data_IF_531148236707
#
_entry.id   IF_531148236707
#
_cell.length_a   1.000
_cell.length_b   1.000
_cell.length_c   1.000
_cell.angle_alpha   90.00
_cell.angle_beta   90.00
_cell.angle_gamma   90.00
#
_symmetry.space_group_name_H-M   'P 1'
#
loop_
_entity.id
_entity.type
_entity.pdbx_description
1 polymer ?
#
# COMPACT_ATOMS: atom_id res chain seq x y z
N UNK A 1 9.37 -52.35 21.18
CA UNK A 1 8.63 -51.57 20.09
C UNK A 1 7.97 -50.49 20.60
N UNK A 2 7.59 -50.24 21.80
CA UNK A 2 6.87 -48.18 21.69
C UNK A 2 7.87 -47.45 21.55
N UNK A 3 8.92 -47.63 21.98
CA UNK A 3 10.04 -46.62 21.89
C UNK A 3 10.54 -45.73 20.30
N UNK A 4 10.60 -46.41 19.33
CA UNK A 4 10.34 -45.81 18.25
C UNK A 4 9.40 -45.10 17.58
N UNK A 5 8.58 -45.47 17.75
CA UNK A 5 7.50 -44.30 17.21
C UNK A 5 7.23 -43.33 17.45
N UNK A 6 7.28 -42.99 18.74
CA UNK A 6 7.81 -41.59 19.44
C UNK A 6 8.24 -40.81 19.15
N UNK A 7 9.84 -41.44 19.20
CA UNK A 7 10.62 -40.66 18.55
C UNK A 7 10.69 -40.37 16.65
N UNK A 8 9.69 -40.80 16.02
CA UNK A 8 9.73 -40.71 14.73
C UNK A 8 8.02 -39.64 14.21
N UNK A 9 7.23 -39.50 15.35
CA UNK A 9 6.16 -38.55 15.43
C UNK A 9 6.68 -37.49 16.09
N UNK A 10 8.04 -37.48 16.85
CA UNK A 10 8.59 -35.84 17.25
C UNK A 10 9.29 -35.68 16.02
N UNK A 11 9.64 -36.04 15.44
CA UNK A 11 10.29 -35.85 13.92
C UNK A 11 9.54 -35.03 13.19
N UNK A 12 8.14 -36.02 12.59
CA UNK A 12 7.18 -34.99 12.14
C UNK A 12 6.41 -33.93 12.42
N UNK A 13 6.27 -34.10 13.44
CA UNK A 13 5.89 -32.69 14.29
C UNK A 13 7.46 -31.77 14.10
N UNK A 14 8.12 -31.49 14.51
CA UNK A 14 9.16 -30.61 14.27
C UNK A 14 9.26 -30.07 12.55
N UNK A 15 8.83 -30.91 12.21
CA UNK A 15 8.95 -31.01 10.54
C UNK A 15 7.93 -29.96 10.21
N UNK A 16 6.66 -29.91 10.79
CA UNK A 16 5.26 -29.40 10.21
C UNK A 16 5.21 -28.17 10.91
N UNK A 17 5.92 -28.08 11.83
CA UNK A 17 5.93 -27.06 13.08
C UNK A 17 6.65 -25.55 12.17
N UNK A 18 7.76 -25.99 11.49
CA UNK A 18 8.93 -24.99 10.75
C UNK A 18 7.80 -23.97 9.18
N UNK A 19 6.51 -24.92 9.37
CA UNK A 19 6.13 -24.22 7.54
C UNK A 19 5.08 -22.94 7.56
N UNK A 20 4.80 -22.61 8.99
CA UNK A 20 4.00 -21.11 8.94
C UNK A 20 5.15 -20.04 9.35
N UNK A 21 5.46 -19.65 8.33
CA UNK A 21 5.74 -18.06 7.82
C UNK A 21 5.45 -17.48 6.92
N UNK A 22 4.11 -17.24 6.76
CA UNK A 22 3.67 -16.59 5.68
C UNK A 22 3.66 -14.83 5.93
N UNK A 23 4.70 -14.50 5.88
CA UNK A 23 5.05 -12.95 6.77
C UNK A 23 4.31 -12.40 4.79
N UNK A 24 3.10 -11.12 5.99
CA UNK A 24 2.38 -10.49 4.94
C UNK A 24 3.58 -9.68 4.07
N UNK A 25 3.28 -9.68 3.22
CA UNK A 25 4.52 -9.07 2.21
C UNK A 25 3.87 -7.18 2.39
N UNK A 26 4.90 -5.81 2.62
CA UNK A 26 4.62 -4.66 2.28
C UNK A 26 4.54 -4.57 1.23
N UNK A 27 3.86 -2.96 0.98
CA UNK A 27 3.21 -2.40 -0.46
C UNK A 27 4.87 -2.02 -0.62
N UNK A 28 5.21 -1.46 -2.24
CA UNK A 28 6.07 -1.24 -2.72
C UNK A 28 5.74 -0.65 -3.57
N UNK A 29 6.73 0.65 -4.10
CA UNK A 29 6.46 1.59 -5.06
C UNK A 29 5.92 2.89 -4.99
N UNK A 30 5.92 3.38 -6.05
CA UNK A 30 5.10 4.84 -6.45
C UNK A 30 3.64 5.00 -7.19
N UNK A 31 2.54 5.17 -6.38
CA UNK A 31 1.58 5.45 -7.02
C UNK A 31 1.36 7.15 -7.40
N UNK A 32 0.77 7.33 -8.39
CA UNK A 32 0.13 8.75 -8.19
C UNK A 32 -0.96 8.64 -8.92
N UNK A 33 -2.10 9.72 -9.22
CA UNK A 33 -3.20 10.04 -9.04
C UNK A 33 -3.91 11.87 -9.66
N UNK A 34 -4.50 11.91 -10.81
CA UNK A 34 -4.56 13.15 -10.99
C UNK A 34 -5.75 12.80 -11.86
N UNK A 35 -6.75 14.16 -11.44
CA UNK A 35 -8.28 14.15 -11.90
C UNK A 35 -8.90 16.01 -11.54
N UNK A 36 -10.24 16.17 -11.56
CA UNK A 36 -10.57 17.04 -11.27
C UNK A 36 -11.53 17.19 -9.56
N UNK A 37 -11.24 18.43 -9.04
CA UNK A 37 -11.64 19.10 -7.48
C UNK A 37 -12.17 20.07 -7.61
N UNK A 38 -13.32 20.05 -7.24
CA UNK A 38 -14.49 21.14 -6.17
C UNK A 38 -13.98 21.56 -4.93
N UNK A 39 -13.43 23.13 -4.93
CA UNK A 39 -13.21 23.37 -3.56
C UNK A 39 -14.26 24.13 -3.23
N UNK A 40 -14.46 24.43 -1.71
CA UNK A 40 -15.03 25.07 -0.82
C UNK A 40 -15.17 26.60 -1.24
N UNK A 41 -14.20 27.09 -2.14
CA UNK A 41 -13.57 28.37 -2.23
C UNK A 41 -13.02 28.23 -3.68
N UNK A 42 -13.35 29.59 -4.78
CA UNK A 42 -13.18 29.75 -5.78
C UNK A 42 -11.51 30.18 -5.91
N UNK A 43 -11.22 30.29 -4.92
CA UNK A 43 -9.61 31.01 -4.58
C UNK A 43 -9.13 30.36 -3.95
N UNK A 44 -7.66 29.16 -4.31
CA UNK A 44 -7.24 28.47 -3.72
C UNK A 44 -6.45 29.05 -2.62
N UNK A 45 -5.91 30.26 -2.30
CA UNK A 45 -5.68 30.85 -1.39
C UNK A 45 -6.64 31.25 -0.06
N UNK A 46 -7.58 30.50 -0.11
CA UNK A 46 -8.58 30.43 0.78
C UNK A 46 -9.72 29.69 0.82
N UNK A 47 -9.40 28.41 -0.09
CA UNK A 47 -9.82 27.16 0.34
C UNK A 47 -10.12 26.41 1.52
N UNK A 48 -10.45 25.98 2.00
CA UNK A 48 -10.20 25.18 3.43
C UNK A 48 -10.67 23.37 3.27
N UNK A 49 -11.31 23.07 1.99
CA UNK A 49 -11.33 21.87 1.95
C UNK A 49 -11.60 21.68 0.06
N UNK A 50 -11.79 20.00 -0.14
CA UNK A 50 -12.50 19.71 -1.26
C UNK A 50 -14.12 19.48 -0.98
N UNK A 51 -14.98 19.73 -1.78
CA UNK A 51 -16.51 19.63 -1.74
C UNK A 51 -16.79 18.66 -2.39
N UNK A 52 -15.82 18.02 -3.75
CA UNK A 52 -16.53 17.08 -4.46
C UNK A 52 -15.17 16.80 -5.43
N UNK A 53 -14.80 15.07 -5.70
CA UNK A 53 -14.04 15.12 -7.08
C UNK A 53 -15.03 14.90 -8.48
N UNK A 54 -14.40 15.34 -9.14
CA UNK A 54 -14.91 15.17 -11.02
C UNK A 54 -14.24 13.39 -10.99
N UNK A 55 -13.91 12.89 -12.30
CA UNK A 55 -13.31 11.72 -12.62
C UNK A 55 -11.74 11.72 -12.36
N UNK A 56 -11.37 10.77 -11.39
CA UNK A 56 -10.15 10.65 -11.06
C UNK A 56 -9.58 9.40 -11.44
N UNK A 57 -8.06 9.37 -12.54
CA UNK A 57 -7.54 7.98 -12.19
C UNK A 57 -6.40 8.33 -11.75
N UNK A 58 -5.81 6.79 -11.86
CA UNK A 58 -4.22 6.52 -11.86
C UNK A 58 -3.27 6.95 -13.18
N UNK A 59 -2.08 7.32 -12.73
CA UNK A 59 -1.36 8.01 -13.92
C UNK A 59 -0.51 7.02 -14.54
N UNK A 60 -0.03 7.38 -14.98
CA UNK A 60 0.55 6.80 -16.75
C UNK A 60 1.83 5.55 -16.42
N UNK A 61 2.40 5.61 -15.13
CA UNK A 61 3.92 4.89 -14.44
C UNK A 61 3.67 4.67 -13.42
N UNK A 62 3.01 4.07 -12.94
CA UNK A 62 2.77 3.77 -11.26
C UNK A 62 4.01 2.04 -11.48
N UNK A 63 4.47 2.30 -10.21
CA UNK A 63 5.70 1.18 -9.91
C UNK A 63 5.32 0.19 -9.10
N UNK A 64 6.13 -0.68 -8.84
CA UNK A 64 5.65 -1.88 -7.64
C UNK A 64 4.83 -2.59 -8.03
N UNK A 65 4.20 -2.64 -6.61
CA UNK A 65 2.98 -3.29 -6.19
C UNK A 65 1.81 -2.32 -7.33
N UNK A 66 1.59 -1.54 -7.51
CA UNK A 66 0.90 -1.04 -9.04
C UNK A 66 1.81 -0.55 -10.31
N UNK A 67 2.00 -1.53 -10.61
CA UNK A 67 2.09 -1.73 -12.03
C UNK A 67 1.59 -2.23 -12.78
N UNK A 68 0.78 -1.84 -14.08
CA UNK A 68 -0.15 -2.52 -14.43
C UNK A 68 -1.46 -1.74 -14.06
N UNK A 69 -1.55 -0.76 -12.98
CA UNK A 69 -2.99 0.16 -13.05
C UNK A 69 -3.11 0.75 -13.72
N UNK A 70 -2.37 1.88 -14.20
CA UNK A 70 -2.41 3.09 -15.24
C UNK A 70 -4.08 3.19 -15.68
N UNK A 71 -4.31 4.20 -15.16
CA UNK A 71 -5.71 4.73 -16.19
C UNK A 71 -7.02 4.17 -15.32
N UNK A 72 -7.00 3.26 -14.38
CA UNK A 72 -8.06 2.73 -13.24
C UNK A 72 -8.62 3.85 -12.99
N UNK A 73 -9.95 4.02 -12.72
CA UNK A 73 -10.78 4.94 -12.36
C UNK A 73 -10.90 4.77 -10.74
N UNK A 74 -10.71 5.97 -9.89
CA UNK A 74 -10.51 6.08 -8.06
C UNK A 74 -11.77 6.69 -7.72
N UNK A 75 -12.31 6.57 -6.73
CA UNK A 75 -13.09 6.84 -6.00
C UNK A 75 -12.49 7.69 -4.81
N UNK A 76 -13.08 8.75 -4.39
CA UNK A 76 -12.29 9.80 -3.40
C UNK A 76 -13.47 10.55 -2.30
N UNK A 77 -13.15 10.36 -0.97
CA UNK A 77 -14.01 11.18 -0.35
C UNK A 77 -13.39 12.64 0.02
N UNK A 78 -14.22 12.92 0.54
CA UNK A 78 -14.26 14.59 0.35
C UNK A 78 -13.56 14.94 1.43
N UNK A 79 -12.47 15.95 1.89
CA UNK A 79 -11.70 16.50 3.14
C UNK A 79 -11.36 18.12 3.34
N UNK A 80 -11.19 18.15 4.53
CA UNK A 80 -11.23 19.32 4.81
C UNK A 80 -9.59 19.54 5.18
N UNK A 81 -8.47 20.52 5.24
CA UNK A 81 -7.50 21.13 5.85
C UNK A 81 -7.56 22.00 6.69
N UNK A 82 -8.57 22.63 7.36
CA UNK A 82 -9.01 24.03 7.34
C UNK A 82 -10.33 23.85 8.12
N UNK A 83 -10.66 23.30 9.66
CA UNK A 83 -9.73 22.53 10.21
C UNK A 83 -9.82 21.23 9.40
N UNK A 84 -8.53 20.36 10.03
CA UNK A 84 -8.15 19.00 9.20
C UNK A 84 -8.98 18.05 9.04
N UNK A 85 -9.78 17.42 8.23
CA UNK A 85 -10.97 16.31 8.91
C UNK A 85 -10.30 15.25 8.77
N UNK A 86 -9.15 14.56 10.08
CA UNK A 86 -8.60 13.50 10.09
C UNK A 86 -9.36 12.44 10.87
N UNK A 87 -9.41 11.02 11.06
CA UNK A 87 -8.84 10.20 9.98
C UNK A 87 -9.91 10.70 8.82
N UNK A 88 -9.52 10.16 7.69
CA UNK A 88 -10.69 9.94 6.31
C UNK A 88 -10.00 8.41 5.85
N UNK A 89 -10.95 7.49 6.04
CA UNK A 89 -11.08 6.00 6.10
C UNK A 89 -12.08 5.21 5.28
N UNK A 90 -11.80 5.13 3.97
CA UNK A 90 -10.76 5.40 3.46
C UNK A 90 -10.89 6.79 2.28
N UNK A 91 -9.79 7.40 2.69
CA UNK A 91 -9.86 9.10 1.26
C UNK A 91 -9.89 8.18 -0.14
N UNK A 92 -9.25 7.07 -0.72
CA UNK A 92 -9.61 6.73 -2.29
C UNK A 92 -9.27 5.37 -1.98
N UNK A 93 -10.46 4.70 -2.83
CA UNK A 93 -9.89 3.61 -3.18
C UNK A 93 -10.78 3.44 -4.83
N UNK A 94 -10.07 1.90 -5.30
CA UNK A 94 -9.87 1.74 -6.61
C UNK A 94 -9.93 0.20 -6.62
N UNK A 95 -10.36 -0.40 -8.28
CA UNK A 95 -9.82 -2.16 -8.11
C UNK A 95 -8.93 -2.28 -9.59
N UNK A 96 -8.08 -3.25 -9.39
CA UNK A 96 -7.52 -3.65 -10.93
C UNK A 96 -7.49 -5.17 -10.85
N UNK A 97 -8.00 -5.33 -11.76
CA UNK A 97 -8.41 -6.92 -11.79
C UNK A 97 -8.83 -7.81 -10.10
N UNK A 98 -8.10 -8.69 -9.57
CA UNK A 98 -8.85 -9.00 -8.25
C UNK A 98 -8.62 -8.21 -7.32
N UNK A 99 -7.41 -7.46 -7.38
CA UNK A 99 -7.07 -6.61 -6.12
C UNK A 99 -7.79 -5.24 -5.98
N UNK A 100 -7.84 -4.94 -4.41
CA UNK A 100 -8.68 -3.63 -3.79
C UNK A 100 -7.46 -2.81 -3.63
N UNK A 101 -7.24 -1.78 -4.08
CA UNK A 101 -6.42 -0.70 -3.55
C UNK A 101 -7.17 0.22 -2.52
N UNK A 102 -6.84 0.53 -1.09
CA UNK A 102 -6.98 2.18 -0.69
C UNK A 102 -6.33 2.56 0.25
N UNK A 103 -6.32 3.80 0.67
CA UNK A 103 -5.88 4.96 1.51
C UNK A 103 -6.65 5.13 2.16
N UNK A 104 -6.32 5.04 3.64
CA UNK A 104 -6.71 5.53 4.97
C UNK A 104 -5.96 6.95 4.91
N UNK A 105 -6.16 8.18 5.06
CA UNK A 105 -5.48 9.12 5.49
C UNK A 105 -5.59 9.42 7.15
N UNK A 106 -4.49 9.43 7.42
CA UNK A 106 -4.50 9.47 9.21
C UNK A 106 -4.32 10.66 9.29
N UNK A 107 -3.07 11.79 9.39
CA UNK A 107 -3.06 13.48 9.22
C UNK A 107 -2.86 13.55 7.97
N UNK A 108 -2.89 14.97 8.13
CA UNK A 108 -2.41 15.92 7.08
C UNK A 108 -1.66 17.45 7.82
N UNK A 109 -1.04 18.10 6.82
CA UNK A 109 -0.95 19.60 7.08
C UNK A 109 -0.44 20.06 6.07
N UNK A 110 -0.75 21.77 5.85
CA UNK A 110 -0.56 22.34 4.48
C UNK A 110 0.41 22.54 4.54
N UNK A 111 1.43 21.94 3.56
CA UNK A 111 3.13 22.87 3.75
C UNK A 111 3.14 24.25 2.59
N UNK A 112 2.19 24.47 1.68
CA UNK A 112 2.04 25.85 1.59
C UNK A 112 0.52 25.86 0.56
N UNK A 113 0.20 27.05 0.57
CA UNK A 113 -1.23 27.62 0.44
C UNK A 113 -1.02 29.06 -0.27
N UNK A 114 -1.30 29.42 -1.29
CA UNK A 114 -1.99 30.60 -2.54
C UNK A 114 -2.55 30.47 -3.38
N UNK A 115 -3.10 31.29 -4.10
CA UNK A 115 -3.52 31.21 -4.96
C UNK A 115 -3.43 30.66 -6.23
N UNK A 116 -1.71 30.56 -6.40
CA UNK A 116 -1.26 30.17 -7.44
C UNK A 116 -0.84 28.50 -6.96
N UNK A 117 -1.02 27.70 -5.73
CA UNK A 117 -0.29 26.84 -5.66
C UNK A 117 -0.70 25.61 -3.93
N UNK A 118 -1.11 24.92 -3.68
CA UNK A 118 -1.39 23.92 -2.64
C UNK A 118 -0.73 23.12 -3.01
N UNK A 119 0.21 22.65 -1.82
CA UNK A 119 0.54 21.14 -1.19
C UNK A 119 0.21 21.20 0.29
N UNK A 120 -0.36 19.61 0.42
CA UNK A 120 -0.53 19.57 1.44
C UNK A 120 0.30 18.35 2.16
N UNK A 121 0.65 17.63 2.72
CA UNK A 121 1.20 16.58 3.15
C UNK A 121 1.06 15.64 4.43
N UNK A 122 1.27 14.52 4.39
CA UNK A 122 0.67 14.10 5.84
C UNK A 122 1.18 12.69 5.46
N UNK A 123 0.70 11.77 6.77
CA UNK A 123 0.73 10.45 6.82
C UNK A 123 -0.48 9.69 6.45
N UNK A 124 -0.62 8.55 6.31
CA UNK A 124 -1.85 7.64 5.83
C UNK A 124 -1.21 6.04 5.58
N UNK A 125 -2.35 5.51 5.25
CA UNK A 125 -2.32 3.72 5.89
C UNK A 125 -2.50 3.13 4.28
N UNK A 126 -1.40 2.86 3.15
CA UNK A 126 -1.76 2.05 2.11
C UNK A 126 -2.13 0.28 2.36
N UNK A 127 -3.70 -0.18 1.77
CA UNK A 127 -3.82 -1.04 1.43
C UNK A 127 -4.21 -1.56 0.24
N UNK A 128 -3.34 -2.72 0.17
CA UNK A 128 -4.13 -3.73 -1.20
C UNK A 128 -3.88 -5.13 -0.44
N UNK A 129 -5.26 -5.64 -1.10
CA UNK A 129 -6.06 -7.11 -0.96
C UNK A 129 -4.93 -7.96 -1.13
N UNK A 130 -4.73 -8.93 0.41
CA UNK A 130 -3.48 -9.59 0.39
C UNK A 130 -2.22 -9.29 0.47
N UNK A 131 -1.98 -8.07 1.01
CA UNK A 131 -0.13 -7.32 1.30
C UNK A 131 -0.45 -6.90 2.81
N UNK A 132 -0.12 -7.03 3.47
CA UNK A 132 0.20 -5.91 4.78
C UNK A 132 0.27 -4.94 4.56
N UNK A 133 -0.66 -4.27 5.39
CA UNK A 133 -1.05 -2.73 5.77
C UNK A 133 0.39 -1.52 6.02
N UNK A 134 0.39 -1.21 4.87
CA UNK A 134 1.87 -0.35 4.67
C UNK A 134 1.67 1.38 4.94
N UNK A 135 2.31 1.95 6.29
CA UNK A 135 2.25 3.06 6.55
C UNK A 135 3.19 4.06 6.06
N UNK A 136 2.97 5.49 5.09
CA UNK A 136 3.55 6.31 4.36
C UNK A 136 3.46 7.44 4.67
N UNK A 137 4.30 8.36 3.92
CA UNK A 137 4.05 9.41 3.47
C UNK A 137 3.16 10.01 2.08
N UNK A 138 2.51 11.15 2.28
CA UNK A 138 1.65 11.20 0.79
C UNK A 138 1.85 12.76 0.42
N UNK A 139 1.58 13.26 -0.30
CA UNK A 139 1.18 14.56 -1.01
C UNK A 139 -0.14 15.26 -1.59
N UNK A 140 -0.86 16.16 -1.55
CA UNK A 140 -2.00 16.57 -2.75
C UNK A 140 -1.14 17.58 -2.42
N UNK A 141 -1.04 17.99 -4.36
CA UNK A 141 -1.31 19.17 -5.04
C UNK A 141 -2.18 19.79 -6.17
N UNK A 142 -2.37 20.49 -6.17
CA UNK A 142 -2.92 21.71 -6.83
C UNK A 142 -1.99 22.78 -7.47
N UNK A 143 -1.21 22.62 -8.83
CA UNK A 143 -1.34 23.31 -9.48
C UNK A 143 -1.78 24.99 -10.17
N UNK A 144 -1.80 25.70 -9.77
CA UNK A 144 -2.62 26.86 -10.42
C UNK A 144 -1.70 28.54 -10.93
N UNK A 145 -1.27 28.35 -11.59
CA UNK A 145 -0.01 29.24 -12.36
C UNK A 145 -0.64 30.24 -12.79
N UNK A 146 -1.85 30.63 -13.17
CA UNK A 146 -2.44 31.78 -13.73
C UNK A 146 -3.59 32.54 -12.09
N UNK A 147 -3.81 31.47 -11.02
CA UNK A 147 -4.17 32.26 -9.71
C UNK A 147 -5.47 32.18 -10.03
N UNK A 148 -6.07 31.62 -11.15
CA UNK A 148 -7.80 31.95 -11.47
C UNK A 148 -8.58 30.65 -10.54
N UNK A 149 -9.77 30.55 -11.22
CA UNK A 149 -10.39 29.42 -10.54
C UNK A 149 -9.21 28.34 -10.87
N UNK A 150 -9.37 27.16 -9.90
CA UNK A 150 -8.64 25.50 -10.84
C UNK A 150 -9.43 24.21 -10.45
N UNK A 151 -9.25 23.38 -10.99
CA UNK A 151 -10.07 22.29 -11.48
C UNK A 151 -9.50 21.11 -11.13
N UNK A 152 -7.91 21.07 -11.16
CA UNK A 152 -7.30 20.03 -11.06
C UNK A 152 -6.41 19.61 -9.79
N UNK A 153 -6.33 18.58 -10.07
CA UNK A 153 -4.79 18.33 -8.90
C UNK A 153 -4.26 16.96 -9.10
N UNK A 154 -3.28 16.76 -8.38
CA UNK A 154 -2.10 15.38 -8.80
C UNK A 154 -2.05 15.48 -7.04
N UNK A 155 -2.06 13.82 -6.66
CA UNK A 155 -1.70 13.04 -5.53
C UNK A 155 -0.71 11.85 -6.36
N UNK A 156 0.24 11.89 -5.00
CA UNK A 156 1.04 11.45 -5.01
C UNK A 156 1.40 10.27 -3.66
N UNK A 157 1.56 9.10 -3.70
CA UNK A 157 1.97 8.10 -2.48
C UNK A 157 3.47 7.18 -3.05
N UNK A 158 4.43 7.57 -2.45
CA UNK A 158 5.72 6.58 -2.72
C UNK A 158 6.59 6.16 -1.23
N UNK A 159 6.34 5.10 -1.57
CA UNK A 159 7.15 4.47 0.09
C UNK A 159 8.55 3.54 -1.19
N UNK A 160 9.77 3.92 -0.99
CA UNK A 160 10.64 3.19 -0.96
C UNK A 160 11.24 1.97 0.24
N UNK A 161 10.60 1.45 0.98
CA UNK A 161 10.88 0.44 1.69
C UNK A 161 10.74 -0.66 0.85
N UNK A 162 11.72 -1.21 0.52
CA UNK A 162 12.31 -2.05 0.23
C UNK A 162 11.78 -3.34 1.20
N UNK A 163 10.95 -4.51 0.46
CA UNK A 163 10.06 -5.43 1.58
C UNK A 163 11.57 -5.88 1.49
N UNK A 164 12.09 -6.25 3.28
CA UNK A 164 12.86 -7.68 3.18
C UNK A 164 12.37 -9.22 2.74
N UNK A 165 11.84 -9.36 1.42
CA UNK A 165 11.32 -10.82 1.26
C UNK A 165 12.39 -12.29 1.94
N UNK A 166 11.81 -12.89 2.80
CA UNK A 166 12.77 -13.92 2.93
C UNK A 166 12.75 -14.58 1.04
N UNK A 167 14.20 -14.36 0.85
CA UNK A 167 14.58 -14.86 -0.20
C UNK A 167 13.95 -16.51 -0.36
N UNK A 168 13.82 -16.65 -1.85
CA UNK A 168 12.98 -18.26 -2.28
C UNK A 168 14.63 -19.32 -1.29
N UNK A 169 15.60 -18.73 -0.70
CA UNK A 169 16.54 -19.47 -0.81
C UNK A 169 16.66 -20.25 0.71
N UNK A 170 15.57 -19.22 1.53
CA UNK A 170 15.59 -19.80 3.14
C UNK A 170 14.48 -21.10 2.69
N UNK A 171 12.85 -21.03 2.32
CA UNK A 171 12.20 -21.72 1.81
C UNK A 171 13.21 -23.04 0.78
N UNK A 172 14.12 -23.15 0.42
CA UNK A 172 14.68 -23.70 -0.84
C UNK A 172 15.78 -24.85 0.17
N UNK A 173 16.63 -23.80 0.94
CA UNK A 173 16.87 -24.54 1.89
C UNK A 173 16.40 -24.83 2.95
N UNK A 174 15.08 -25.07 3.59
CA UNK A 174 14.57 -26.03 5.08
C UNK A 174 13.61 -26.95 3.69
N UNK A 175 13.23 -26.79 2.79
CA UNK A 175 13.21 -28.32 1.46
C UNK A 175 14.59 -29.18 1.74
N UNK A 176 15.41 -28.30 1.32
CA UNK A 176 16.46 -29.25 1.28
C UNK A 176 17.04 -29.65 2.53
N UNK A 177 16.92 -29.14 3.49
CA UNK A 177 17.35 -29.74 4.79
C UNK A 177 16.40 -31.30 5.08
N UNK A 178 14.42 -30.48 4.77
CA UNK A 178 13.96 -31.48 4.86
C UNK A 178 13.74 -32.77 3.86
N UNK A 179 14.06 -32.79 2.73
CA UNK A 179 14.36 -33.51 2.12
C UNK A 179 16.16 -34.71 2.22
N UNK A 180 16.58 -33.75 2.95
CA UNK A 180 17.74 -34.40 3.14
C UNK A 180 17.46 -35.18 4.64
N UNK A 181 16.91 -34.65 5.66
CA UNK A 181 16.61 -35.12 7.01
C UNK A 181 15.95 -36.65 6.38
N UNK A 182 14.35 -36.98 5.26
CA UNK A 182 13.94 -37.51 5.07
C UNK A 182 14.92 -38.75 4.18
N UNK A 183 15.77 -38.49 3.21
CA UNK A 183 16.68 -39.79 2.88
C UNK A 183 17.78 -40.20 3.79
N UNK A 184 17.97 -39.56 4.68
CA UNK A 184 18.80 -40.31 6.02
C UNK A 184 17.77 -41.42 6.70
N UNK A 185 16.56 -40.27 7.03
CA UNK A 185 15.58 -41.35 7.65
C UNK A 185 15.35 -42.97 7.46
N UNK A 186 15.62 -42.58 5.45
CA UNK A 186 15.28 -44.05 4.69
C UNK A 186 16.46 -45.44 4.75
N UNK A 187 17.49 -44.75 4.61
CA UNK A 187 18.66 -44.84 4.96
C UNK A 187 19.11 -46.04 6.29
N UNK A 188 18.59 -45.42 7.57
CA UNK A 188 18.66 -45.90 8.52
C UNK A 188 17.30 -47.06 9.01
N UNK A 189 16.35 -47.23 7.84
CA UNK A 189 15.45 -47.80 7.73
C UNK A 189 15.32 -49.32 7.15
N UNK A 190 16.29 -49.03 5.92
CA UNK A 190 16.66 -49.68 5.17
C UNK A 190 17.76 -50.77 5.42
#
# INVERSE_FOLDING_TARGET
>A
MKSNIVKYFAVAVAAFGLAISAHAVKITGEINMAGSVTLDSSWLGTANGVTGFGPVVVGVAPTGDFAGTAGASVSWSTFSWTPPSTPVIPLWTFTSGPLTYSFDLLSLSVAQQDNSFLNLIGLGTLKITGFEDTVGTWSFTIPNAGGGQHANFDFTFANSQNAVVPDGGMTAMLLGAALSGLALLRRKLA
#
